data_IF_241054759594
#
_entry.id   IF_241054759594
#
_cell.length_a   1.000
_cell.length_b   1.000
_cell.length_c   1.000
_cell.angle_alpha   90.00
_cell.angle_beta   90.00
_cell.angle_gamma   90.00
#
_symmetry.space_group_name_H-M   'P 1'
#
loop_
_entity.id
_entity.type
_entity.pdbx_description
1 polymer ?
#
# COMPACT_ATOMS: atom_id res chain seq x y z
N UNK A 1 -28.75 10.47 7.88
CA UNK A 1 -27.71 9.98 8.70
C UNK A 1 -26.31 11.14 8.26
N UNK A 2 -25.47 11.71 9.19
CA UNK A 2 -24.99 12.65 8.72
C UNK A 2 -23.24 12.32 8.43
N UNK A 3 -23.21 12.41 7.33
CA UNK A 3 -21.58 12.15 6.78
C UNK A 3 -20.99 13.26 6.87
N UNK A 4 -19.90 13.32 8.21
CA UNK A 4 -18.81 14.61 8.51
C UNK A 4 -18.00 14.20 8.76
N UNK A 5 -16.80 13.33 7.80
CA UNK A 5 -15.32 12.94 8.49
C UNK A 5 -14.92 12.67 7.56
N UNK A 6 -13.89 13.93 7.39
CA UNK A 6 -12.72 13.78 6.15
C UNK A 6 -11.53 13.85 7.04
N UNK A 7 -10.54 12.78 6.74
CA UNK A 7 -9.32 12.66 7.39
C UNK A 7 -8.66 13.16 6.78
N UNK A 8 -7.83 13.90 7.52
CA UNK A 8 -6.28 14.69 6.92
C UNK A 8 -4.79 14.58 7.85
N UNK A 9 -4.04 13.82 6.74
CA UNK A 9 -2.56 13.90 7.12
C UNK A 9 -1.88 14.77 6.39
N UNK A 10 -1.05 15.72 6.93
CA UNK A 10 -0.41 16.33 6.71
C UNK A 10 1.71 16.32 7.35
N UNK A 11 2.33 16.22 5.83
CA UNK A 11 3.67 15.85 6.26
C UNK A 11 4.58 16.59 4.69
N UNK A 12 5.34 17.75 5.46
CA UNK A 12 6.32 18.35 4.74
C UNK A 12 7.37 18.40 3.63
N UNK A 13 7.51 18.07 2.78
CA UNK A 13 8.50 18.86 1.58
C UNK A 13 7.46 19.11 0.07
N UNK A 14 6.65 20.23 0.03
CA UNK A 14 5.80 20.62 -0.57
C UNK A 14 4.47 19.48 -0.20
N UNK A 15 3.86 20.33 0.41
CA UNK A 15 2.25 19.47 1.11
C UNK A 15 1.50 19.26 0.10
N UNK A 16 1.50 18.08 -0.15
CA UNK A 16 0.31 16.87 -0.62
C UNK A 16 -0.51 16.54 0.43
N UNK A 17 -2.11 16.91 0.26
CA UNK A 17 -2.69 16.68 1.33
C UNK A 17 -3.56 16.01 1.59
N UNK A 18 -3.74 14.49 1.72
CA UNK A 18 -4.44 13.41 0.69
C UNK A 18 -6.07 13.34 1.63
N UNK A 19 -6.95 13.51 0.78
CA UNK A 19 -8.39 13.98 1.54
C UNK A 19 -9.31 12.36 0.81
N UNK A 20 -9.90 12.15 2.07
CA UNK A 20 -10.85 11.28 1.41
C UNK A 20 -11.89 10.69 2.68
N UNK A 21 -13.27 10.15 2.20
CA UNK A 21 -14.31 10.03 3.34
C UNK A 21 -13.32 9.09 4.24
N UNK A 22 -14.11 9.11 5.55
CA UNK A 22 -13.40 8.35 6.98
C UNK A 22 -13.55 7.03 6.45
N UNK A 23 -12.50 6.21 6.22
CA UNK A 23 -12.54 4.54 5.63
C UNK A 23 -12.77 4.27 4.31
N UNK A 24 -12.68 5.53 3.68
CA UNK A 24 -12.72 5.02 2.14
C UNK A 24 -10.96 5.65 1.65
N UNK A 25 -10.15 4.31 2.24
CA UNK A 25 -8.52 4.27 1.82
C UNK A 25 -8.76 3.37 0.73
N UNK A 26 -6.90 2.93 0.37
CA UNK A 26 -6.76 2.06 -0.67
C UNK A 26 -6.78 0.54 -0.03
N UNK A 27 -6.42 0.43 1.35
CA UNK A 27 -6.80 -1.01 1.67
C UNK A 27 -8.39 -1.76 1.56
N UNK A 28 -9.50 -0.79 1.50
CA UNK A 28 -10.74 -0.81 1.89
C UNK A 28 -10.97 -1.18 0.01
N UNK A 29 -10.50 -0.38 -0.97
CA UNK A 29 -10.95 -0.67 -2.16
C UNK A 29 -9.98 -1.94 -2.42
N UNK A 30 -8.92 -2.60 -1.92
CA UNK A 30 -8.21 -3.75 -2.28
C UNK A 30 -9.06 -4.78 -1.63
N UNK A 31 -9.99 -4.59 -0.53
CA UNK A 31 -10.12 -5.74 -0.20
C UNK A 31 -11.53 -5.65 -1.06
N UNK A 32 -12.51 -4.99 -1.63
CA UNK A 32 -13.61 -5.11 -2.26
C UNK A 32 -13.50 -5.61 -3.92
N UNK A 33 -12.10 -5.09 -4.18
CA UNK A 33 -11.75 -6.18 -5.35
C UNK A 33 -11.56 -7.32 -5.06
N UNK A 34 -10.65 -7.76 -4.15
CA UNK A 34 -10.67 -9.06 -3.79
C UNK A 34 -11.67 -9.70 -3.61
N UNK A 35 -12.76 -9.41 -3.17
CA UNK A 35 -14.06 -10.24 -2.58
C UNK A 35 -14.97 -10.20 -4.14
N UNK A 36 -14.57 -9.03 -4.62
CA UNK A 36 -15.09 -9.06 -6.21
C UNK A 36 -14.83 -10.67 -7.17
N UNK A 37 -13.31 -11.08 -6.91
CA UNK A 37 -12.64 -11.81 -7.47
C UNK A 37 -12.78 -13.09 -6.97
N UNK A 38 -13.21 -12.67 -5.78
CA UNK A 38 -13.58 -14.21 -4.85
C UNK A 38 -11.73 -14.88 -4.48
N UNK A 39 -11.02 -13.99 -4.43
CA UNK A 39 -9.78 -14.36 -4.07
C UNK A 39 -9.76 -14.25 -2.53
N UNK A 40 -8.82 -14.79 -1.54
CA UNK A 40 -8.35 -14.46 -0.43
C UNK A 40 -7.76 -13.26 -0.41
N UNK A 41 -7.46 -12.36 0.84
CA UNK A 41 -6.15 -11.26 1.10
C UNK A 41 -4.68 -12.05 1.17
N UNK A 42 -4.77 -12.93 1.85
CA UNK A 42 -3.85 -14.14 1.65
C UNK A 42 -2.90 -14.18 0.82
N UNK A 43 -3.82 -14.43 -0.42
CA UNK A 43 -3.67 -14.26 -2.05
C UNK A 43 -2.90 -13.47 -2.87
N UNK A 44 -3.09 -11.99 -2.48
CA UNK A 44 -3.13 -10.67 -2.86
C UNK A 44 -1.16 -10.14 -2.45
N UNK A 45 -0.59 -9.62 -3.26
CA UNK A 45 0.07 -8.58 -3.42
C UNK A 45 -0.05 -7.32 -3.57
N UNK A 46 -0.05 -6.61 -2.63
CA UNK A 46 0.15 -5.17 -3.01
C UNK A 46 1.38 -4.20 -2.74
N UNK A 47 1.72 -3.37 -3.84
CA UNK A 47 2.97 -2.85 -4.16
C UNK A 47 2.53 -1.24 -3.95
N UNK A 48 3.78 -0.62 -2.96
CA UNK A 48 3.44 0.63 -2.31
C UNK A 48 4.79 1.87 -2.10
N UNK A 49 4.41 2.88 -2.38
CA UNK A 49 5.63 4.09 -2.09
C UNK A 49 5.30 4.93 -1.59
N UNK A 50 4.13 5.32 -0.81
CA UNK A 50 3.96 6.18 -0.31
C UNK A 50 2.86 6.16 0.81
N UNK A 51 2.72 6.99 2.11
CA UNK A 51 1.99 7.24 3.20
C UNK A 51 0.40 6.38 3.01
N UNK A 52 0.11 6.76 2.22
CA UNK A 52 -1.64 6.32 1.66
C UNK A 52 -1.62 4.68 1.17
N UNK A 53 -0.45 4.47 1.23
CA UNK A 53 -0.51 2.71 0.26
C UNK A 53 -0.17 1.87 2.08
N UNK A 54 0.37 2.59 3.06
CA UNK A 54 0.43 1.45 4.54
C UNK A 54 -0.45 0.84 4.77
N UNK A 55 -2.35 1.29 4.75
CA UNK A 55 -3.41 0.69 5.05
C UNK A 55 -3.11 -0.88 4.14
N UNK A 56 -2.74 -0.97 2.84
CA UNK A 56 -3.10 -1.85 1.47
C UNK A 56 -1.85 -2.52 1.66
N UNK A 57 -0.57 -1.82 1.91
CA UNK A 57 0.41 -2.64 2.75
C UNK A 57 0.04 -3.77 3.66
N UNK A 58 -0.38 -3.35 4.63
CA UNK A 58 -1.06 -4.17 6.16
C UNK A 58 -1.94 -5.40 5.85
N UNK A 59 -2.20 -4.52 4.76
CA UNK A 59 -4.29 -5.86 4.58
C UNK A 59 -3.69 -6.84 3.46
N UNK A 60 -2.35 -6.75 2.63
CA UNK A 60 -2.36 -7.84 1.71
C UNK A 60 -1.82 -8.76 1.99
N UNK A 61 -1.83 -9.96 1.59
CA UNK A 61 -1.08 -11.32 2.38
C UNK A 61 0.67 -11.08 1.73
N UNK A 62 0.87 -10.36 0.91
CA UNK A 62 2.50 -10.15 1.00
C UNK A 62 2.17 -8.04 0.20
N UNK A 63 3.58 -7.46 0.76
CA UNK A 63 3.71 -6.22 0.67
C UNK A 63 4.76 -5.70 0.52
N UNK A 64 4.96 -5.11 -0.73
CA UNK A 64 6.15 -4.52 -1.21
C UNK A 64 6.28 -3.22 -1.51
N UNK A 65 7.25 -2.65 -0.83
CA UNK A 65 7.60 -1.19 -0.35
C UNK A 65 8.79 -1.36 -1.45
N UNK A 66 8.64 -0.11 -2.22
CA UNK A 66 8.92 0.35 -3.32
C UNK A 66 10.40 1.03 -3.06
N UNK A 67 11.17 1.03 -3.62
CA UNK A 67 13.23 2.32 -3.38
C UNK A 67 13.01 3.55 -3.57
N UNK A 68 11.77 3.68 -3.97
CA UNK A 68 11.52 5.06 -4.34
C UNK A 68 10.57 6.11 -2.99
N UNK A 69 10.24 4.65 -2.16
CA UNK A 69 9.73 5.52 -1.26
C UNK A 69 10.11 6.46 -0.10
N UNK A 70 9.78 7.53 0.62
CA UNK A 70 9.96 7.83 1.69
C UNK A 70 10.78 7.60 2.74
N UNK A 71 12.03 7.65 3.17
CA UNK A 71 12.55 7.57 4.49
C UNK A 71 11.74 7.77 5.35
N UNK A 72 12.09 6.17 6.36
CA UNK A 72 11.27 6.09 7.08
C UNK A 72 9.60 5.42 7.36
N UNK A 73 9.88 5.41 5.38
CA UNK A 73 8.09 4.69 5.50
C UNK A 73 8.41 3.14 5.56
N UNK A 74 9.78 2.28 6.05
CA UNK A 74 9.20 1.11 5.96
C UNK A 74 9.31 0.82 7.28
N UNK A 75 9.68 1.73 8.36
CA UNK A 75 9.42 1.82 9.88
C UNK A 75 7.93 1.75 10.25
N UNK A 76 7.24 2.50 9.54
CA UNK A 76 5.28 2.41 9.82
C UNK A 76 4.58 1.77 9.38
N UNK A 77 5.69 1.03 8.57
CA UNK A 77 4.67 -0.54 7.90
C UNK A 77 4.64 -1.96 9.18
N UNK A 78 3.55 -2.04 9.73
CA UNK A 78 3.50 -3.11 9.76
C UNK A 78 2.89 -4.47 9.73
N UNK A 79 4.18 -5.33 8.65
CA UNK A 79 3.43 -6.28 8.21
C UNK A 79 5.01 -7.47 7.80
N UNK A 80 4.51 -8.85 7.88
CA UNK A 80 5.33 -9.77 8.36
C UNK A 80 6.08 -10.38 7.01
N UNK A 81 4.86 -10.23 6.10
CA UNK A 81 5.41 -10.77 4.69
C UNK A 81 6.05 -9.25 4.06
N UNK A 82 6.51 -8.67 4.28
CA UNK A 82 7.18 -7.28 4.10
C UNK A 82 8.41 -6.78 3.26
N UNK A 83 8.81 -7.06 2.14
CA UNK A 83 9.85 -7.03 1.03
C UNK A 83 9.86 -5.45 0.45
N UNK A 84 11.57 -5.52 0.72
CA UNK A 84 11.83 -3.86 -0.02
C UNK A 84 12.18 -4.19 -1.91
N UNK A 85 12.23 -3.36 -2.73
CA UNK A 85 12.73 -3.44 -3.64
C UNK A 85 13.43 -2.27 -4.00
N UNK A 86 13.87 -2.35 -5.56
CA UNK A 86 14.04 -1.14 -6.59
C UNK A 86 13.40 -0.36 -6.78
N UNK A 87 13.28 0.81 -7.60
CA UNK A 87 12.60 1.80 -7.54
C UNK A 87 10.91 1.49 -8.85
N UNK A 88 10.44 2.58 -8.60
CA UNK A 88 9.27 1.83 -9.63
C UNK A 88 9.14 2.09 -11.02
N UNK A 89 10.39 2.18 -11.27
CA UNK A 89 10.95 2.15 -13.01
C UNK A 89 10.93 0.62 -13.75
N UNK A 90 10.15 -0.13 -12.96
CA UNK A 90 9.98 -1.64 -13.88
C UNK A 90 11.40 -2.47 -13.41
N UNK A 91 12.01 -2.28 -13.11
CA UNK A 91 13.11 -3.19 -11.74
C UNK A 91 12.81 -3.28 -10.87
N UNK A 92 12.26 -2.44 -9.85
CA UNK A 92 11.93 -3.23 -8.74
C UNK A 92 10.61 -3.70 -8.86
N UNK A 93 9.64 -3.74 -9.95
CA UNK A 93 8.76 -4.23 -10.07
C UNK A 93 9.55 -6.54 -10.33
N UNK A 94 9.94 -6.11 -11.31
CA UNK A 94 10.74 -7.35 -11.73
C UNK A 94 11.54 -8.05 -10.26
N UNK A 95 12.23 -7.42 -9.64
CA UNK A 95 13.24 -8.09 -8.63
C UNK A 95 11.59 -8.58 -7.48
N UNK A 96 10.79 -8.32 -7.35
CA UNK A 96 9.63 -8.21 -6.28
C UNK A 96 8.92 -9.72 -6.87
N UNK A 97 8.46 -9.61 -8.64
CA UNK A 97 7.62 -10.76 -8.51
C UNK A 97 8.73 -12.16 -9.02
N UNK A 98 10.09 -12.19 -8.82
CA UNK A 98 11.45 -12.74 -8.55
C UNK A 98 11.12 -13.63 -6.78
N UNK A 99 11.02 -12.44 -6.22
CA UNK A 99 10.89 -12.81 -4.82
C UNK A 99 9.75 -13.54 -4.39
N UNK A 100 8.37 -13.12 -5.13
CA UNK A 100 7.50 -13.51 -4.69
C UNK A 100 7.33 -15.36 -5.69
N UNK A 101 8.15 -15.66 -5.91
CA UNK A 101 7.95 -16.74 -6.67
C UNK A 101 7.12 -16.87 -8.04
N UNK A 102 7.02 -15.54 -8.93
CA UNK A 102 5.94 -15.71 -9.85
C UNK A 102 6.65 -14.97 -11.01
N UNK A 103 7.52 -15.38 -11.17
CA UNK A 103 8.00 -14.57 -12.33
C UNK A 103 9.68 -14.97 -12.58
#
# INVERSE_FOLDING_TARGET
IHATGVSEEFENQSAVAMLSPVGADKAFALREIADCLGVGMETVAAFGDWHNDIPMLEAAGSAILMGNAPKGLYQKINHPNLLRTGPNDGSGIIEALRKLGVY
#
